data_IF_160161902395
#
_entry.id   IF_160161902395
#
_cell.length_a   1.000
_cell.length_b   1.000
_cell.length_c   1.000
_cell.angle_alpha   90.00
_cell.angle_beta   90.00
_cell.angle_gamma   90.00
#
_symmetry.space_group_name_H-M   'P 1'
#
loop_
_entity.id
_entity.type
_entity.pdbx_description
1 polymer ?
#
# COMPACT_ATOMS: atom_id res chain seq x y z
N UNK A 1 -8.95 18.08 -10.65
CA UNK A 1 -8.63 17.20 -11.86
C UNK A 1 -9.48 17.32 -12.89
N UNK A 2 -8.35 17.05 -14.04
CA UNK A 2 -8.99 17.01 -15.00
C UNK A 2 -9.73 15.76 -16.21
N UNK A 3 -10.83 16.18 -16.36
CA UNK A 3 -11.60 15.42 -17.23
C UNK A 3 -11.10 14.87 -18.17
N UNK A 4 -10.37 15.52 -18.89
CA UNK A 4 -9.55 15.28 -20.12
C UNK A 4 -8.58 14.20 -20.17
N UNK A 5 -8.04 14.18 -18.90
CA UNK A 5 -6.98 13.23 -18.85
C UNK A 5 -7.38 11.68 -18.59
N UNK A 6 -8.59 11.74 -17.64
CA UNK A 6 -9.53 10.22 -17.65
C UNK A 6 -9.82 9.87 -18.96
N UNK A 7 -10.55 10.75 -19.83
CA UNK A 7 -11.19 10.56 -21.05
C UNK A 7 -10.03 10.04 -22.28
N UNK A 8 -9.18 10.80 -22.30
CA UNK A 8 -8.15 10.13 -22.98
C UNK A 8 -7.22 8.94 -22.73
N UNK A 9 -7.06 8.51 -21.33
CA UNK A 9 -6.91 7.50 -20.93
C UNK A 9 -8.01 6.21 -21.17
N UNK A 10 -8.98 6.67 -20.83
CA UNK A 10 -10.35 5.52 -21.64
C UNK A 10 -10.06 5.14 -22.71
N UNK A 11 -10.30 6.39 -23.51
CA UNK A 11 -9.48 5.76 -25.11
C UNK A 11 -8.57 4.80 -25.41
N UNK A 12 -7.36 5.58 -24.34
CA UNK A 12 -6.08 4.16 -25.06
C UNK A 12 -6.63 3.15 -24.35
N UNK A 13 -7.31 3.08 -23.53
CA UNK A 13 -7.83 1.47 -23.01
C UNK A 13 -9.03 0.87 -23.33
N UNK A 14 -9.56 1.35 -24.21
CA UNK A 14 -10.64 0.97 -24.24
C UNK A 14 -11.90 0.66 -23.69
N UNK A 15 -12.11 1.78 -22.85
CA UNK A 15 -13.27 1.88 -21.90
C UNK A 15 -14.27 2.75 -22.43
N UNK A 16 -15.64 2.73 -22.31
CA UNK A 16 -16.28 3.57 -22.71
C UNK A 16 -16.58 4.33 -21.73
N UNK A 17 -16.26 4.14 -20.66
CA UNK A 17 -16.57 4.96 -19.78
C UNK A 17 -15.80 4.85 -18.34
N UNK A 18 -16.05 5.29 -17.32
CA UNK A 18 -15.87 5.30 -15.83
C UNK A 18 -16.65 5.57 -14.67
N UNK A 19 -17.69 5.06 -14.05
CA UNK A 19 -18.63 5.20 -13.67
C UNK A 19 -18.11 5.37 -12.03
N UNK A 20 -18.60 6.46 -11.53
CA UNK A 20 -18.29 6.49 -9.91
C UNK A 20 -19.19 6.26 -9.16
N UNK A 21 -19.10 5.69 -8.27
CA UNK A 21 -20.38 5.68 -7.62
C UNK A 21 -19.97 5.68 -5.84
N UNK A 22 -21.03 6.68 -5.32
CA UNK A 22 -20.47 6.65 -3.67
C UNK A 22 -22.00 6.26 -2.71
N UNK A 23 -22.19 5.35 -1.86
CA UNK A 23 -22.99 5.82 -1.01
C UNK A 23 -22.41 5.69 0.38
N UNK A 24 -22.78 6.88 1.52
CA UNK A 24 -21.97 6.90 2.40
C UNK A 24 -20.93 6.89 2.60
N UNK A 25 -20.13 7.81 1.99
CA UNK A 25 -18.68 7.95 1.74
C UNK A 25 -17.93 6.81 1.82
N UNK A 26 -17.89 5.68 1.01
CA UNK A 26 -17.55 4.40 1.34
C UNK A 26 -16.07 4.63 0.52
N UNK A 27 -16.47 5.17 -0.76
CA UNK A 27 -15.21 4.86 -2.01
C UNK A 27 -14.82 6.11 -1.79
N UNK A 28 -13.85 6.03 -0.66
CA UNK A 28 -12.76 7.05 -0.45
C UNK A 28 -11.57 7.27 -1.72
N UNK A 29 -11.46 6.11 -2.65
CA UNK A 29 -10.39 6.61 -3.77
C UNK A 29 -11.42 7.73 -5.24
N UNK A 30 -12.31 7.14 -5.25
CA UNK A 30 -13.06 7.96 -5.99
C UNK A 30 -13.28 9.20 -5.73
N UNK A 31 -13.92 9.04 -4.08
CA UNK A 31 -13.65 11.26 -3.49
C UNK A 31 -12.08 11.71 -3.96
N UNK A 32 -11.08 11.07 -3.66
CA UNK A 32 -10.21 11.50 -3.95
C UNK A 32 -9.70 11.85 -5.23
N UNK A 33 -9.42 10.66 -6.04
CA UNK A 33 -9.62 10.91 -7.86
C UNK A 33 -10.03 11.74 -8.44
N UNK A 34 -11.87 12.57 -7.88
CA UNK A 34 -12.37 13.66 -8.31
C UNK A 34 -12.12 14.66 -7.56
N UNK A 35 -11.25 15.35 -6.56
CA UNK A 35 -11.55 15.76 -5.77
C UNK A 35 -12.04 16.43 -4.47
N UNK A 36 -12.76 15.62 -4.32
CA UNK A 36 -14.12 15.90 -3.16
C UNK A 36 -13.98 15.65 -2.11
N UNK A 37 -14.50 16.60 -1.38
CA UNK A 37 -13.98 16.49 0.68
C UNK A 37 -15.02 15.33 0.75
N UNK A 38 -14.55 14.66 1.83
CA UNK A 38 -14.91 13.51 2.75
C UNK A 38 -16.03 14.44 3.78
N UNK A 39 -16.00 15.72 3.75
CA UNK A 39 -16.93 16.04 4.77
C UNK A 39 -18.51 16.44 4.11
N UNK A 40 -19.16 16.57 5.25
CA UNK A 40 -20.61 16.37 4.92
C UNK A 40 -21.68 14.84 5.12
N UNK A 41 -22.73 14.93 5.05
CA UNK A 41 -23.58 13.78 5.02
C UNK A 41 -23.94 13.37 3.23
N UNK A 42 -23.23 11.83 3.64
CA UNK A 42 -23.63 11.41 2.02
C UNK A 42 -24.54 9.77 2.42
N UNK A 43 -25.91 10.52 2.65
CA UNK A 43 -26.94 9.66 3.15
C UNK A 43 -27.79 8.98 2.00
N UNK A 44 -27.32 9.59 0.71
CA UNK A 44 -27.86 9.12 -0.73
C UNK A 44 -26.79 8.78 -1.85
N UNK A 45 -27.52 8.24 -2.47
CA UNK A 45 -26.47 7.58 -3.63
C UNK A 45 -26.62 8.35 -4.80
N UNK A 46 -24.92 8.59 -5.23
CA UNK A 46 -24.62 9.15 -6.21
C UNK A 46 -24.09 8.53 -7.24
N UNK A 47 -23.96 8.92 -8.08
CA UNK A 47 -23.76 8.51 -9.79
C UNK A 47 -22.91 9.45 -10.53
N UNK A 48 -21.51 9.25 -11.02
CA UNK A 48 -20.95 10.37 -11.96
C UNK A 48 -20.35 10.08 -12.97
N UNK A 49 -20.99 9.90 -14.09
CA UNK A 49 -19.99 9.13 -15.33
C UNK A 49 -19.04 10.05 -16.21
N UNK A 50 -17.98 9.39 -16.10
CA UNK A 50 -16.74 10.64 -17.12
C UNK A 50 -17.05 8.98 -18.42
N UNK A 51 -17.45 9.51 -19.61
CA UNK A 51 -18.00 9.13 -20.83
C UNK A 51 -16.33 9.17 -21.49
N UNK A 52 -15.87 8.00 -22.50
CA UNK A 52 -14.65 8.30 -23.10
C UNK A 52 -14.82 9.87 -23.78
N UNK A 53 -15.90 9.50 -24.98
CA UNK A 53 -16.11 10.89 -25.57
C UNK A 53 -17.30 11.48 -24.97
N UNK A 54 -16.91 12.93 -24.56
CA UNK A 54 -18.41 13.71 -24.17
C UNK A 54 -18.77 14.58 -23.13
N UNK A 55 -19.65 14.93 -22.33
CA UNK A 55 -19.57 16.05 -21.35
C UNK A 55 -19.93 14.69 -20.15
N UNK A 56 -19.53 14.99 -18.99
CA UNK A 56 -19.97 14.24 -17.75
C UNK A 56 -21.22 14.59 -17.62
N UNK A 57 -21.41 13.24 -16.44
CA UNK A 57 -22.67 12.98 -16.41
C UNK A 57 -22.91 13.17 -14.92
N UNK A 58 -23.99 13.80 -14.19
CA UNK A 58 -24.20 13.51 -12.64
C UNK A 58 -25.36 13.64 -12.19
N UNK A 59 -25.50 12.25 -11.45
CA UNK A 59 -26.98 11.73 -11.01
C UNK A 59 -27.00 11.90 -9.65
N UNK A 60 -27.50 12.71 -8.40
CA UNK A 60 -27.84 12.94 -7.31
C UNK A 60 -29.32 12.79 -7.18
N UNK A 61 -29.42 12.77 -5.66
CA UNK A 61 -30.47 12.72 -4.85
C UNK A 61 -31.16 13.94 -4.86
N UNK A 62 -31.90 14.69 -4.85
CA UNK A 62 -32.98 15.65 -5.30
C UNK A 62 -33.33 15.95 -3.08
N UNK A 63 -32.69 15.12 -2.58
CA UNK A 63 -32.66 15.52 -0.60
C UNK A 63 -31.12 15.87 -0.42
N UNK A 64 -30.33 15.98 -1.38
CA UNK A 64 -29.15 16.28 -1.56
C UNK A 64 -28.63 16.99 -3.00
N UNK A 65 -28.91 17.97 -3.28
CA UNK A 65 -29.03 18.72 -4.50
C UNK A 65 -27.62 19.15 -4.96
N UNK A 66 -27.26 19.26 -3.73
CA UNK A 66 -25.58 20.14 -4.05
C UNK A 66 -24.57 19.29 -4.71
N UNK A 67 -24.80 17.69 -4.31
CA UNK A 67 -23.70 16.69 -4.47
C UNK A 67 -22.98 16.85 -6.08
N UNK A 68 -21.81 16.99 -5.83
CA UNK A 68 -21.00 16.95 -6.95
C UNK A 68 -20.94 18.26 -7.27
N UNK A 69 -21.47 19.30 -7.25
CA UNK A 69 -21.57 20.67 -7.99
C UNK A 69 -20.44 21.27 -7.97
N UNK A 70 -19.12 21.05 -7.59
CA UNK A 70 -17.78 21.07 -8.10
C UNK A 70 -17.14 20.96 -9.18
N UNK A 71 -17.82 19.58 -9.41
CA UNK A 71 -17.45 18.50 -10.82
C UNK A 71 -18.32 19.63 -12.25
N UNK A 72 -17.07 18.99 -13.07
CA UNK A 72 -18.43 19.35 -14.29
C UNK A 72 -19.08 18.49 -15.01
N UNK A 73 -20.37 19.07 -15.85
CA UNK A 73 -20.78 18.09 -16.46
C UNK A 73 -22.23 18.25 -16.39
N UNK A 74 -23.31 17.78 -17.03
CA UNK A 74 -24.89 17.86 -16.73
C UNK A 74 -25.11 17.00 -15.62
N UNK A 75 -26.13 17.76 -14.77
CA UNK A 75 -26.68 17.53 -13.45
C UNK A 75 -28.19 16.68 -13.93
N UNK A 76 -28.25 15.71 -13.39
CA UNK A 76 -30.13 14.68 -13.87
C UNK A 76 -30.22 14.69 -11.87
N UNK A 77 -31.20 14.73 -11.53
CA UNK A 77 -32.52 14.09 -10.15
C UNK A 77 -32.61 12.69 -10.19
N UNK A 78 -32.86 12.24 -9.25
CA UNK A 78 -34.08 11.36 -8.73
C UNK A 78 -34.47 11.56 -7.48
N UNK A 79 -35.40 10.51 -6.96
CA UNK A 79 -36.27 10.31 -5.63
C UNK A 79 -36.33 8.73 -5.20
N UNK A 80 -36.91 8.18 -6.28
CA UNK A 80 -37.66 6.90 -6.17
C UNK A 80 -36.43 5.79 -6.55
N UNK A 81 -36.35 4.75 -6.02
CA UNK A 81 -35.81 3.89 -7.15
C UNK A 81 -36.11 3.16 -7.94
N UNK A 82 -37.25 3.55 -8.47
CA UNK A 82 -37.68 3.27 -9.91
C UNK A 82 -36.83 4.63 -11.25
N UNK A 83 -37.37 5.46 -10.49
CA UNK A 83 -37.03 6.98 -11.20
C UNK A 83 -35.09 6.72 -11.22
N UNK A 84 -34.31 5.92 -9.77
CA UNK A 84 -32.76 5.89 -9.95
C UNK A 84 -32.60 4.97 -11.58
N UNK A 85 -33.30 4.04 -11.52
CA UNK A 85 -32.69 2.80 -12.23
C UNK A 85 -33.15 3.76 -13.76
N UNK A 86 -34.70 4.11 -14.24
CA UNK A 86 -34.80 4.90 -15.71
C UNK A 86 -33.46 5.74 -15.77
N UNK A 87 -33.30 6.55 -14.70
CA UNK A 87 -32.58 7.67 -15.23
C UNK A 87 -31.28 7.02 -15.53
N UNK A 88 -30.59 6.23 -15.06
CA UNK A 88 -29.04 5.01 -14.98
C UNK A 88 -29.37 4.67 -16.47
N UNK A 89 -30.31 4.24 -16.75
CA UNK A 89 -30.97 3.62 -18.42
C UNK A 89 -30.58 4.88 -19.12
N UNK A 90 -31.04 5.67 -18.64
CA UNK A 90 -30.85 6.91 -19.82
C UNK A 90 -29.87 7.32 -19.85
N UNK A 91 -29.29 7.66 -18.50
CA UNK A 91 -27.93 8.36 -18.85
C UNK A 91 -26.66 7.33 -19.59
N UNK A 92 -26.51 6.59 -19.33
CA UNK A 92 -25.86 5.11 -20.03
C UNK A 92 -26.05 4.79 -21.04
N UNK A 93 -27.59 4.63 -21.23
CA UNK A 93 -27.98 4.28 -22.57
C UNK A 93 -27.69 3.09 -23.34
N UNK A 94 -27.25 2.70 -24.72
CA UNK A 94 -26.86 2.06 -25.42
C UNK A 94 -25.57 0.86 -24.18
N UNK A 95 -25.71 -0.50 -24.35
CA UNK A 95 -24.28 -1.16 -23.86
C UNK A 95 -23.20 -0.76 -24.09
N UNK A 96 -22.61 -0.45 -23.04
CA UNK A 96 -20.71 -0.10 -22.53
C UNK A 96 -20.36 -0.92 -21.91
N UNK A 97 -18.63 -0.85 -22.65
CA UNK A 97 -17.65 -1.32 -21.40
C UNK A 97 -17.41 0.05 -20.17
N UNK A 98 -17.82 -0.60 -19.13
CA UNK A 98 -18.09 0.36 -17.81
C UNK A 98 -16.63 0.31 -17.17
N UNK A 99 -16.06 0.98 -16.47
CA UNK A 99 -15.00 0.77 -15.07
C UNK A 99 -15.54 1.41 -14.16
N UNK A 100 -15.55 0.37 -12.98
CA UNK A 100 -16.25 0.60 -11.72
C UNK A 100 -15.13 0.18 -10.58
N UNK A 101 -14.94 0.57 -9.25
CA UNK A 101 -14.15 0.55 -7.78
C UNK A 101 -14.70 -0.92 -7.92
N UNK A 102 -14.56 -2.23 -8.80
CA UNK A 102 -15.02 -3.37 -8.91
C UNK A 102 -13.59 -4.39 -8.82
N UNK A 103 -14.12 -5.45 -8.26
CA UNK A 103 -12.60 -5.96 -8.92
C UNK A 103 -13.20 -7.64 -8.84
N UNK A 104 -13.44 -8.44 -9.86
CA UNK A 104 -13.73 -9.37 -10.64
C UNK A 104 -13.05 -10.59 -9.53
N UNK A 105 -14.02 -11.59 -8.66
CA UNK A 105 -13.80 -12.91 -7.87
C UNK A 105 -12.83 -12.08 -6.66
N UNK A 106 -13.06 -10.86 -6.50
CA UNK A 106 -12.52 -10.30 -5.53
C UNK A 106 -10.94 -10.03 -5.77
N UNK A 107 -10.57 -10.38 -6.88
CA UNK A 107 -8.19 -10.69 -7.00
C UNK A 107 -7.54 -9.48 -6.06
N UNK A 108 -8.42 -8.21 -6.67
CA UNK A 108 -7.86 -6.87 -5.37
C UNK A 108 -8.65 -6.15 -4.58
N UNK A 109 -8.55 -6.51 -3.65
CA UNK A 109 -9.65 -6.35 -2.57
C UNK A 109 -9.91 -4.74 -2.01
N UNK A 110 -8.23 -3.95 -2.66
CA UNK A 110 -8.54 -2.46 -1.93
C UNK A 110 -9.47 -1.82 -3.21
N UNK A 111 -9.90 -2.35 -4.50
CA UNK A 111 -10.73 -1.90 -5.52
C UNK A 111 -12.10 -2.09 -5.27
N UNK A 112 -12.21 -3.07 -4.90
CA UNK A 112 -13.53 -3.44 -4.70
C UNK A 112 -14.15 -3.10 -3.53
N UNK A 113 -14.56 -1.81 -3.79
CA UNK A 113 -15.34 -0.80 -2.91
C UNK A 113 -17.60 -0.93 -3.29
N UNK A 114 -17.39 -1.13 -4.84
CA UNK A 114 -19.11 -0.84 -4.91
C UNK A 114 -19.27 -2.35 -5.15
N UNK A 115 -20.44 -2.26 -4.03
CA UNK A 115 -21.58 -3.35 -3.40
C UNK A 115 -22.06 -4.16 -4.88
N UNK A 116 -22.43 -4.86 -4.48
CA UNK A 116 -22.58 -6.55 -5.21
C UNK A 116 -23.87 -6.43 -6.17
N UNK A 117 -24.75 -5.76 -6.01
CA UNK A 117 -26.33 -4.72 -6.07
C UNK A 117 -26.01 -4.17 -6.89
N UNK A 118 -25.13 -2.97 -6.93
CA UNK A 118 -24.99 -2.20 -8.04
C UNK A 118 -24.33 -2.53 -8.99
N UNK A 119 -23.70 -3.39 -8.85
CA UNK A 119 -23.19 -3.96 -10.51
C UNK A 119 -23.99 -4.76 -10.92
N UNK A 120 -24.82 -5.74 -10.20
CA UNK A 120 -25.94 -6.41 -10.95
C UNK A 120 -27.01 -5.44 -11.48
N UNK A 121 -27.32 -4.23 -10.99
CA UNK A 121 -28.46 -3.46 -11.44
C UNK A 121 -27.51 -3.03 -12.75
N UNK A 122 -26.66 -2.98 -13.14
CA UNK A 122 -25.78 -2.34 -14.27
C UNK A 122 -25.44 -3.12 -15.27
N UNK A 123 -25.35 -4.57 -14.93
CA UNK A 123 -25.29 -5.53 -15.59
C UNK A 123 -26.55 -6.10 -16.33
N UNK A 124 -27.72 -5.74 -15.49
CA UNK A 124 -29.03 -5.95 -15.71
C UNK A 124 -29.16 -4.80 -16.80
N UNK A 125 -28.96 -3.75 -16.80
CA UNK A 125 -29.28 -2.49 -17.77
C UNK A 125 -28.62 -2.84 -19.27
N UNK A 126 -27.38 -4.10 -19.17
CA UNK A 126 -27.20 -4.43 -20.78
C UNK A 126 -25.70 -3.79 -20.91
N UNK A 127 -24.49 -3.34 -19.58
CA UNK A 127 -23.14 -2.84 -19.25
C UNK A 127 -22.28 -3.84 -19.45
N UNK A 128 -21.50 -4.15 -19.65
CA UNK A 128 -19.99 -4.71 -19.49
C UNK A 128 -19.04 -3.98 -18.20
N UNK A 129 -19.53 -4.62 -16.64
CA UNK A 129 -18.79 -4.14 -15.85
C UNK A 129 -17.36 -4.40 -15.40
N UNK A 130 -16.03 -3.44 -15.62
CA UNK A 130 -14.90 -4.32 -15.72
C UNK A 130 -14.23 -3.64 -14.32
N UNK A 131 -13.29 -3.93 -13.96
CA UNK A 131 -12.77 -3.10 -12.93
C UNK A 131 -11.84 -2.06 -13.26
N UNK A 132 -11.69 -0.66 -12.46
CA UNK A 132 -11.24 0.58 -12.86
C UNK A 132 -9.65 0.04 -11.44
N UNK A 133 -8.79 -0.86 -11.70
CA UNK A 133 -7.92 -0.92 -11.24
C UNK A 133 -6.33 -0.26 -11.74
N UNK A 134 -6.65 -0.03 -12.50
CA UNK A 134 -6.10 -0.02 -13.83
C UNK A 134 -5.63 1.99 -13.88
N UNK A 135 -7.08 2.55 -13.64
CA UNK A 135 -7.23 3.89 -13.58
C UNK A 135 -7.17 4.24 -12.21
N UNK A 136 -7.38 3.79 -11.20
CA UNK A 136 -7.10 4.03 -10.09
C UNK A 136 -5.64 4.19 -9.68
N UNK A 137 -4.52 2.99 -10.18
CA UNK A 137 -3.61 2.87 -9.92
C UNK A 137 -2.58 4.24 -10.86
N UNK A 138 -3.44 4.62 -12.10
CA UNK A 138 -2.77 5.42 -12.61
C UNK A 138 -2.90 7.10 -12.06
N UNK A 139 -4.68 7.63 -11.45
CA UNK A 139 -4.88 8.78 -11.14
C UNK A 139 -4.87 9.25 -9.77
N UNK A 140 -4.23 8.12 -8.90
CA UNK A 140 -4.43 7.83 -7.28
C UNK A 140 -3.40 6.98 -6.90
N UNK A 141 -2.25 6.63 -7.46
CA UNK A 141 -1.66 5.96 -6.77
C UNK A 141 0.17 6.20 -6.78
N UNK A 142 0.23 6.29 -8.58
CA UNK A 142 1.60 6.93 -9.23
C UNK A 142 1.90 7.91 -8.20
N UNK A 143 3.27 8.36 -7.98
CA UNK A 143 3.81 8.86 -7.10
C UNK A 143 4.57 10.40 -8.28
N UNK A 144 4.67 11.09 -8.58
CA UNK A 144 5.53 12.25 -9.34
C UNK A 144 7.02 12.72 -8.74
N UNK A 145 7.42 13.05 -9.49
CA UNK A 145 8.55 13.64 -9.08
C UNK A 145 8.74 15.00 -8.31
N UNK A 146 7.84 15.19 -7.69
CA UNK A 146 7.63 16.36 -6.49
C UNK A 146 7.17 15.97 -5.04
N UNK A 147 6.26 14.55 -5.07
CA UNK A 147 5.82 14.18 -4.07
C UNK A 147 6.74 13.26 -3.68
N UNK A 148 7.58 12.48 -4.48
CA UNK A 148 8.39 11.49 -3.97
C UNK A 148 9.77 11.87 -3.15
N UNK A 149 9.91 13.39 -2.73
CA UNK A 149 10.79 14.18 -1.94
C UNK A 149 10.36 13.80 -0.65
N UNK A 150 9.02 14.27 -1.04
CA UNK A 150 8.48 13.96 0.60
C UNK A 150 9.15 12.55 1.17
N UNK A 151 8.58 11.31 0.56
CA UNK A 151 9.57 10.07 0.65
C UNK A 151 10.79 10.05 0.97
N UNK A 152 11.15 10.58 0.45
CA UNK A 152 12.47 10.33 0.78
C UNK A 152 13.12 12.00 2.18
N UNK A 153 12.30 12.89 2.09
CA UNK A 153 12.59 13.14 3.60
C UNK A 153 12.44 12.33 4.47
N UNK A 154 11.79 11.64 4.37
CA UNK A 154 10.56 11.02 5.34
C UNK A 154 11.43 9.90 5.70
N UNK A 155 12.48 9.22 4.69
CA UNK A 155 13.17 7.79 4.93
C UNK A 155 14.01 8.41 5.42
N UNK A 156 14.94 9.37 5.18
CA UNK A 156 16.05 9.88 5.94
C UNK A 156 16.03 10.28 7.59
N UNK A 157 15.18 10.81 8.03
CA UNK A 157 14.61 10.75 9.22
C UNK A 157 13.68 9.33 10.16
N UNK A 158 13.22 8.70 9.41
CA UNK A 158 12.98 7.26 9.66
C UNK A 158 13.99 6.59 9.74
N UNK A 159 15.18 6.40 8.95
CA UNK A 159 16.57 5.83 9.30
C UNK A 159 17.96 6.63 10.26
N UNK A 160 17.15 8.04 10.55
CA UNK A 160 17.90 8.50 11.73
C UNK A 160 17.46 7.87 13.32
N UNK A 161 15.90 7.96 12.91
CA UNK A 161 15.41 7.29 14.29
C UNK A 161 15.33 5.84 14.42
N UNK A 162 15.69 4.80 13.52
CA UNK A 162 16.17 3.68 13.57
C UNK A 162 17.44 3.54 14.48
N UNK A 163 18.53 4.41 14.50
CA UNK A 163 19.80 4.48 14.31
C UNK A 163 19.60 4.83 16.26
N UNK A 164 18.89 5.92 16.05
CA UNK A 164 18.36 6.46 17.78
C UNK A 164 17.85 5.17 18.82
N UNK A 165 17.11 4.37 18.21
CA UNK A 165 16.08 3.40 18.73
C UNK A 165 17.26 2.44 18.84
N UNK A 166 18.28 1.92 18.04
CA UNK A 166 19.71 1.26 18.13
C UNK A 166 20.39 1.46 19.31
N UNK A 167 20.49 2.96 19.67
CA UNK A 167 21.65 3.58 21.00
C UNK A 167 20.66 3.55 21.93
N UNK A 168 19.65 3.50 22.09
CA UNK A 168 18.90 3.29 23.28
C UNK A 168 18.59 2.52 23.53
N UNK A 169 18.46 1.26 23.15
CA UNK A 169 18.21 -0.40 22.94
C UNK A 169 19.96 -0.58 23.63
N UNK A 170 21.22 -0.03 23.18
CA UNK A 170 22.63 -0.49 23.30
C UNK A 170 22.25 0.32 24.93
N UNK A 171 22.52 1.29 25.32
CA UNK A 171 22.57 2.05 26.29
C UNK A 171 21.87 1.17 27.30
N UNK A 172 20.85 0.65 27.29
CA UNK A 172 20.41 -0.24 28.52
C UNK A 172 21.03 -1.18 28.71
N UNK A 173 21.23 -1.85 27.57
CA UNK A 173 22.33 -3.67 27.77
C UNK A 173 23.20 -2.98 28.13
N UNK A 174 24.16 -1.65 27.96
CA UNK A 174 25.55 -1.69 28.51
C UNK A 174 25.38 -0.78 30.08
N UNK A 175 23.87 -0.59 30.78
CA UNK A 175 24.06 -0.27 32.02
C UNK A 175 23.08 -1.13 32.80
N UNK A 176 22.48 -2.11 32.20
CA UNK A 176 21.98 -3.34 32.83
C UNK A 176 20.32 -2.98 33.30
N UNK A 177 19.85 -1.84 32.61
CA UNK A 177 18.82 -1.08 32.79
C UNK A 177 17.85 -1.39 31.33
N UNK A 178 17.67 -2.37 31.25
CA UNK A 178 16.84 -2.92 30.08
C UNK A 178 16.01 -2.35 29.22
N UNK A 179 15.44 -1.62 28.36
CA UNK A 179 14.14 -1.29 27.25
C UNK A 179 13.55 -2.61 27.27
N UNK A 180 12.00 -2.30 27.24
CA UNK A 180 10.97 -3.27 26.97
C UNK A 180 10.49 -2.73 25.61
N UNK A 181 10.02 -3.73 24.71
CA UNK A 181 10.01 -3.69 23.18
C UNK A 181 8.55 -2.35 22.89
N UNK A 182 7.92 -2.26 24.11
CA UNK A 182 7.31 -1.34 24.54
C UNK A 182 7.89 -0.23 24.59
N UNK A 183 8.29 0.21 25.24
CA UNK A 183 9.23 1.33 25.65
C UNK A 183 10.00 1.85 24.69
N UNK A 184 10.63 1.00 23.81
CA UNK A 184 11.36 1.18 22.57
C UNK A 184 10.38 1.49 21.35
N UNK A 185 9.22 1.25 21.59
CA UNK A 185 8.11 1.62 20.49
C UNK A 185 7.84 2.74 20.27
N UNK A 186 7.65 3.23 21.73
CA UNK A 186 7.00 4.80 22.45
C UNK A 186 8.17 5.46 22.09
N UNK A 187 9.56 5.02 22.69
CA UNK A 187 10.58 5.62 22.04
C UNK A 187 10.38 6.41 20.40
N UNK A 188 10.27 5.88 20.01
CA UNK A 188 10.35 5.32 18.37
C UNK A 188 9.03 6.70 17.76
N UNK A 189 8.33 6.40 18.47
CA UNK A 189 6.60 7.26 18.46
C UNK A 189 7.11 8.89 18.35
N UNK A 190 7.48 8.63 19.58
CA UNK A 190 8.07 10.22 20.41
C UNK A 190 9.00 11.18 19.48
N UNK A 191 10.42 10.00 19.23
CA UNK A 191 11.27 10.65 17.71
C UNK A 191 10.54 11.31 16.35
N UNK A 192 9.71 10.22 16.28
CA UNK A 192 8.56 10.45 14.65
C UNK A 192 8.00 12.41 15.19
N UNK A 193 7.53 11.71 16.09
CA UNK A 193 6.39 13.50 16.74
C UNK A 193 7.72 15.01 16.94
N UNK A 194 8.46 14.53 17.65
CA UNK A 194 9.98 15.37 17.41
C UNK A 194 10.46 15.56 15.92
N UNK A 195 10.54 15.29 15.21
CA UNK A 195 10.89 15.39 13.89
C UNK A 195 9.67 15.70 12.78
N UNK A 196 8.84 15.72 13.37
CA UNK A 196 7.40 16.10 12.08
C UNK A 196 6.83 15.34 11.44
N UNK A 197 7.24 13.95 11.83
CA UNK A 197 6.91 12.65 11.08
C UNK A 197 5.43 12.49 11.61
N UNK A 198 4.36 11.60 11.39
CA UNK A 198 3.30 10.56 11.37
C UNK A 198 3.75 9.35 10.83
N UNK A 199 3.10 8.02 12.20
CA UNK A 199 3.12 7.06 11.49
C UNK A 199 0.99 7.04 11.48
N UNK A 200 0.55 7.79 11.57
CA UNK A 200 -0.87 7.98 11.29
C UNK A 200 -1.59 7.26 12.85
N UNK A 201 -2.23 6.48 12.83
CA UNK A 201 -2.62 6.05 14.29
C UNK A 201 -1.98 4.62 14.15
N UNK A 202 -0.97 3.77 13.05
CA UNK A 202 -0.23 3.20 13.43
C UNK A 202 0.65 2.55 14.15
N UNK A 203 1.23 2.06 15.34
CA UNK A 203 2.45 2.34 16.10
C UNK A 203 3.56 1.35 15.12
N UNK A 204 4.88 1.58 15.38
CA UNK A 204 5.92 0.77 15.16
C UNK A 204 5.98 -0.56 15.83
N UNK A 205 6.26 -1.86 14.55
CA UNK A 205 6.39 -2.96 15.53
C UNK A 205 8.18 -2.89 16.43
N UNK A 206 8.17 -3.65 17.30
CA UNK A 206 9.35 -3.84 17.91
C UNK A 206 8.97 -5.62 18.99
N UNK A 207 9.55 -6.28 18.16
CA UNK A 207 9.67 -7.17 18.78
C UNK A 207 11.22 -8.53 19.15
N UNK A 208 10.85 -9.23 20.01
CA UNK A 208 12.23 -10.22 20.64
C UNK A 208 11.78 -11.45 20.57
N UNK A 209 12.87 -12.32 19.82
CA UNK A 209 13.04 -13.50 19.48
C UNK A 209 11.73 -14.47 18.93
N UNK A 210 10.82 -14.95 19.57
CA UNK A 210 9.44 -15.63 18.98
C UNK A 210 8.35 -14.57 18.96
N UNK A 211 8.58 -13.37 19.23
CA UNK A 211 7.47 -12.84 19.34
C UNK A 211 7.24 -11.77 17.64
N UNK A 212 8.46 -11.41 16.86
CA UNK A 212 7.85 -11.54 15.29
C UNK A 212 7.76 -12.96 14.36
N UNK A 213 7.82 -14.06 15.68
CA UNK A 213 7.18 -14.91 14.97
C UNK A 213 5.68 -14.81 13.93
N UNK A 214 4.98 -14.06 15.10
CA UNK A 214 3.83 -13.53 14.28
C UNK A 214 4.18 -11.85 13.45
N UNK A 215 4.18 -12.02 12.56
CA UNK A 215 4.26 -10.29 11.71
C UNK A 215 3.41 -9.39 11.94
N UNK A 216 2.67 -9.55 12.47
CA UNK A 216 1.89 -8.07 13.33
C UNK A 216 1.89 -8.40 15.30
N UNK A 217 2.81 -8.26 15.36
CA UNK A 217 2.95 -8.37 17.03
C UNK A 217 2.96 -6.61 17.34
N UNK A 218 2.17 -6.34 18.22
CA UNK A 218 2.42 -4.72 18.47
C UNK A 218 2.28 -5.23 20.01
N UNK A 219 4.16 -4.63 20.83
CA UNK A 219 3.80 -4.34 21.91
C UNK A 219 3.09 -3.69 22.97
N UNK A 220 2.22 -4.02 24.04
CA UNK A 220 1.86 -3.41 25.01
C UNK A 220 2.29 -3.13 26.17
N UNK A 221 2.14 -2.74 27.21
CA UNK A 221 2.46 -2.77 28.45
C UNK A 221 2.63 -4.08 28.79
N UNK A 222 1.46 -5.12 28.63
CA UNK A 222 1.07 -6.37 29.36
C UNK A 222 1.99 -7.34 28.78
N UNK A 223 1.94 -7.24 27.36
CA UNK A 223 2.95 -8.29 26.78
C UNK A 223 4.44 -8.06 26.28
N UNK A 224 4.94 -7.37 26.40
CA UNK A 224 6.13 -6.66 26.13
C UNK A 224 6.98 -7.48 27.12
N UNK A 225 8.67 -7.38 26.13
CA UNK A 225 9.57 -8.15 26.95
C UNK A 225 10.86 -6.94 27.00
N UNK A 226 11.57 -7.39 28.37
CA UNK A 226 12.47 -6.48 27.92
C UNK A 226 13.54 -7.00 26.79
N UNK A 227 14.58 -6.07 26.41
CA UNK A 227 15.61 -6.33 25.53
C UNK A 227 16.65 -6.54 25.96
N UNK A 228 17.47 -7.72 25.91
CA UNK A 228 18.54 -8.16 26.99
C UNK A 228 19.72 -8.67 26.06
N UNK A 229 20.97 -9.15 26.26
CA UNK A 229 21.83 -9.80 25.33
C UNK A 229 21.02 -11.68 24.99
N UNK A 230 21.70 -11.86 23.85
CA UNK A 230 21.43 -12.55 23.53
C UNK A 230 19.89 -12.63 22.78
N UNK A 231 19.55 -11.48 22.50
CA UNK A 231 17.80 -11.74 21.96
C UNK A 231 18.10 -11.20 20.16
N UNK A 232 17.03 -11.81 19.63
CA UNK A 232 16.99 -11.64 18.29
C UNK A 232 15.83 -10.35 18.01
N UNK A 233 16.36 -9.37 17.57
CA UNK A 233 15.59 -8.11 17.60
C UNK A 233 14.87 -8.05 15.72
N UNK A 234 13.49 -7.53 16.27
CA UNK A 234 12.69 -6.79 14.52
C UNK A 234 12.39 -5.96 14.82
N UNK A 235 12.95 -4.90 14.35
CA UNK A 235 11.74 -3.23 13.86
C UNK A 235 11.75 -2.91 12.71
N UNK A 236 10.00 -2.77 12.76
CA UNK A 236 9.41 -2.36 12.11
C UNK A 236 8.83 -1.08 11.89
N UNK A 237 9.31 -0.11 11.47
CA UNK A 237 8.61 1.14 11.33
C UNK A 237 8.40 2.24 10.31
N UNK A 238 7.58 2.50 9.94
CA UNK A 238 6.64 3.59 8.87
C UNK A 238 6.73 4.63 9.34
N UNK A 239 6.71 5.81 8.35
CA UNK A 239 6.21 7.36 9.39
C UNK A 239 6.21 7.95 7.32
N UNK A 240 5.54 8.90 7.44
CA UNK A 240 5.62 10.34 6.13
C UNK A 240 5.82 11.61 7.31
N UNK A 241 6.18 12.68 6.39
CA UNK A 241 5.59 14.17 7.11
C UNK A 241 4.90 14.41 7.42
N UNK A 242 3.96 14.97 8.91
CA UNK A 242 2.67 15.24 9.14
C UNK A 242 2.32 16.14 8.48
N UNK A 243 2.25 16.49 6.77
CA UNK A 243 1.78 17.63 5.99
C UNK A 243 0.43 16.67 4.84
N UNK A 244 -0.23 17.31 4.95
CA UNK A 244 -1.17 16.55 3.55
C UNK A 244 -0.76 16.27 2.09
N UNK A 245 -0.45 15.24 2.17
CA UNK A 245 -0.06 14.63 0.41
C UNK A 245 1.25 14.03 0.69
N UNK A 246 1.84 13.73 1.91
CA UNK A 246 3.51 13.42 2.20
C UNK A 246 3.31 11.89 1.96
N UNK A 247 4.04 10.92 1.28
CA UNK A 247 3.89 9.84 0.99
C UNK A 247 4.87 9.06 2.19
N UNK A 248 4.28 8.14 2.58
CA UNK A 248 5.08 7.04 3.66
C UNK A 248 6.63 6.96 2.92
N UNK A 249 7.37 6.10 4.15
CA UNK A 249 8.32 5.82 4.07
C UNK A 249 8.25 4.44 5.37
N UNK A 250 8.54 3.12 4.74
CA UNK A 250 8.97 2.00 5.46
C UNK A 250 9.75 0.67 5.25
N UNK A 251 10.32 0.68 6.30
CA UNK A 251 11.73 -0.43 6.41
C UNK A 251 11.22 -1.54 7.76
N UNK A 252 11.45 -2.53 7.47
CA UNK A 252 12.25 -3.19 8.73
C UNK A 252 13.68 -4.09 8.58
N UNK A 253 14.12 -3.79 10.26
CA UNK A 253 15.73 -4.29 10.34
C UNK A 253 15.48 -5.12 10.89
N UNK A 254 16.48 -6.16 11.25
CA UNK A 254 17.18 -7.28 12.22
C UNK A 254 18.02 -7.40 13.08
N UNK A 255 18.00 -7.27 14.41
CA UNK A 255 19.81 -6.80 14.96
C UNK A 255 19.53 -8.40 16.23
N UNK A 256 21.17 -8.57 16.62
CA UNK A 256 21.05 -9.08 17.46
C UNK A 256 21.67 -8.47 18.93
N UNK A 257 21.41 -8.53 20.01
CA UNK A 257 22.00 -8.09 21.13
C UNK A 257 22.99 -8.70 21.63
N UNK A 258 24.33 -8.59 20.91
CA UNK A 258 25.85 -9.45 21.48
C UNK A 258 26.50 -9.03 19.96
N UNK A 259 27.85 -9.50 20.09
CA UNK A 259 28.61 -9.51 19.22
C UNK A 259 28.32 -10.81 18.23
N UNK A 260 28.21 -12.05 18.82
CA UNK A 260 28.25 -13.62 18.03
C UNK A 260 26.85 -14.12 17.83
N UNK A 261 26.27 -13.49 16.89
CA UNK A 261 24.55 -14.27 16.54
C UNK A 261 25.19 -15.36 16.98
N UNK A 262 23.42 -15.89 17.07
CA UNK A 262 23.30 -17.50 16.17
C UNK A 262 23.66 -18.01 14.73
N UNK A 263 24.29 -18.90 14.42
CA UNK A 263 24.46 -19.38 13.27
C UNK A 263 23.27 -19.50 11.98
N UNK A 264 22.19 -19.48 13.04
CA UNK A 264 20.56 -20.25 12.48
C UNK A 264 20.02 -19.02 12.46
N UNK A 265 20.30 -18.18 12.69
CA UNK A 265 19.84 -16.45 12.83
C UNK A 265 20.65 -15.80 11.14
N UNK A 266 21.30 -15.76 11.52
CA UNK A 266 22.19 -14.83 10.16
C UNK A 266 22.23 -15.86 8.95
N UNK A 267 21.85 -17.21 8.97
CA UNK A 267 21.68 -18.14 7.75
C UNK A 267 20.10 -17.56 7.80
N UNK A 268 19.15 -17.67 8.30
CA UNK A 268 17.81 -16.81 8.10
C UNK A 268 17.83 -15.75 7.54
N UNK A 269 18.42 -14.78 8.09
CA UNK A 269 18.52 -13.12 7.94
C UNK A 269 19.37 -13.56 6.00
N UNK A 270 19.54 -14.05 5.89
CA UNK A 270 20.30 -14.59 4.71
C UNK A 270 19.82 -14.82 3.31
N UNK A 271 19.02 -16.18 3.94
CA UNK A 271 18.14 -16.05 2.61
C UNK A 271 16.85 -15.16 2.98
N UNK A 272 16.59 -14.61 3.61
CA UNK A 272 15.22 -13.49 3.63
C UNK A 272 16.09 -12.11 2.73
N UNK A 273 17.06 -11.89 3.43
CA UNK A 273 17.90 -10.93 2.35
C UNK A 273 17.98 -10.90 1.11
N UNK A 274 18.63 -12.46 1.03
CA UNK A 274 18.93 -12.13 -0.54
C UNK A 274 17.99 -12.82 -2.13
N UNK A 275 16.86 -13.23 -0.63
CA UNK A 275 15.42 -13.52 -1.73
C UNK A 275 14.51 -11.81 -2.31
N UNK A 276 14.62 -10.87 -1.13
CA UNK A 276 14.64 -9.53 -1.90
C UNK A 276 15.47 -8.98 -2.84
N UNK A 277 17.09 -9.10 -2.76
CA UNK A 277 17.54 -9.29 -3.41
C UNK A 277 17.68 -9.42 -4.87
N UNK A 278 17.13 -10.90 -5.06
CA UNK A 278 17.08 -11.61 -6.28
C UNK A 278 15.17 -10.91 -6.98
N UNK A 279 14.33 -10.94 -6.15
CA UNK A 279 13.60 -10.07 -6.51
C UNK A 279 13.47 -8.76 -7.29
N UNK A 280 14.17 -7.81 -6.59
CA UNK A 280 14.75 -6.52 -7.10
C UNK A 280 15.95 -6.90 -8.54
N UNK A 281 16.51 -7.37 -8.38
CA UNK A 281 17.31 -8.12 -9.39
C UNK A 281 16.32 -8.42 -10.78
N UNK A 282 15.35 -9.60 -10.43
CA UNK A 282 14.45 -9.53 -11.33
C UNK A 282 13.51 -8.16 -11.89
N UNK A 283 12.78 -7.72 -11.46
CA UNK A 283 12.61 -6.31 -11.36
C UNK A 283 13.58 -5.46 -12.46
N UNK A 284 14.48 -5.08 -12.04
CA UNK A 284 15.37 -4.43 -12.79
C UNK A 284 15.97 -4.61 -13.93
N UNK A 285 16.35 -5.86 -14.12
CA UNK A 285 16.52 -6.54 -15.63
C UNK A 285 15.55 -6.87 -16.43
N UNK A 286 14.42 -6.53 -15.97
CA UNK A 286 12.81 -6.88 -16.86
C UNK A 286 13.03 -5.78 -16.98
N UNK A 287 12.73 -4.20 -16.34
CA UNK A 287 12.92 -2.98 -16.51
C UNK A 287 13.92 -2.33 -17.68
N UNK A 288 15.35 -2.83 -17.47
CA UNK A 288 16.49 -2.15 -18.42
C UNK A 288 16.01 -3.12 -19.79
N UNK A 289 15.33 -4.38 -19.89
CA UNK A 289 14.60 -4.50 -20.96
C UNK A 289 13.45 -3.90 -21.85
N UNK A 290 12.97 -2.96 -21.34
CA UNK A 290 11.80 -2.25 -21.84
C UNK A 290 10.58 -2.99 -21.57
N UNK A 291 10.97 -4.53 -20.98
CA UNK A 291 9.88 -5.45 -20.57
C UNK A 291 9.21 -4.71 -19.47
N UNK A 292 7.50 -5.19 -19.87
CA UNK A 292 6.26 -4.74 -18.50
C UNK A 292 6.36 -6.33 -17.39
N UNK A 293 6.53 -5.85 -16.72
CA UNK A 293 6.84 -6.32 -15.31
C UNK A 293 5.22 -5.98 -14.27
N UNK A 294 4.26 -7.24 -14.03
CA UNK A 294 3.58 -7.42 -13.02
C UNK A 294 4.02 -7.68 -11.85
N UNK A 295 2.80 -6.98 -10.85
CA UNK A 295 3.65 -7.24 -9.07
C UNK A 295 3.93 -8.60 -8.87
N UNK A 296 2.70 -9.81 -9.24
CA UNK A 296 2.69 -11.06 -9.05
C UNK A 296 4.08 -11.87 -9.36
N UNK A 297 4.84 -11.06 -10.70
CA UNK A 297 5.97 -12.06 -11.17
C UNK A 297 7.07 -11.95 -10.05
N UNK A 298 7.35 -10.63 -9.24
CA UNK A 298 7.91 -10.26 -8.77
C UNK A 298 8.18 -11.19 -7.13
N UNK A 299 6.99 -10.98 -6.83
CA UNK A 299 6.70 -11.98 -5.43
C UNK A 299 6.84 -13.52 -5.86
N UNK A 300 6.50 -13.81 -6.88
CA UNK A 300 7.04 -15.23 -7.32
C UNK A 300 8.44 -15.51 -7.36
N UNK A 301 9.34 -14.77 -7.85
CA UNK A 301 10.86 -14.40 -7.32
C UNK A 301 11.11 -15.13 -5.91
N UNK A 302 10.73 -14.34 -4.62
CA UNK A 302 11.39 -13.64 -3.68
C UNK A 302 10.21 -15.32 -3.29
N UNK A 303 9.34 -15.31 -3.05
CA UNK A 303 8.80 -16.46 -2.58
C UNK A 303 9.35 -17.98 -2.89
N UNK A 304 9.73 -18.21 -4.70
CA UNK A 304 10.42 -19.71 -4.84
C UNK A 304 11.68 -19.61 -4.76
N UNK A 305 12.33 -18.35 -4.25
CA UNK A 305 14.07 -19.03 -3.58
C UNK A 305 14.04 -19.13 -2.06
N UNK A 306 13.04 -18.55 -1.43
CA UNK A 306 12.65 -19.36 0.00
C UNK A 306 12.10 -20.40 0.28
N UNK A 307 10.99 -20.89 -0.93
CA UNK A 307 10.69 -21.82 -1.04
C UNK A 307 11.88 -23.45 -1.66
N UNK A 308 13.10 -22.91 -2.30
CA UNK A 308 14.02 -23.53 -2.58
C UNK A 308 14.69 -23.88 -1.58
N UNK A 309 15.03 -22.90 -0.19
CA UNK A 309 15.78 -22.92 0.79
C UNK A 309 14.96 -23.72 1.92
N UNK A 310 13.71 -24.37 1.90
CA UNK A 310 12.94 -25.02 2.60
C UNK A 310 11.72 -23.94 3.43
N UNK A 311 12.15 -22.95 2.96
CA UNK A 311 11.39 -22.47 4.23
C UNK A 311 9.60 -21.52 3.80
N UNK A 312 9.07 -21.96 2.36
CA UNK A 312 8.09 -21.50 1.82
C UNK A 312 6.66 -21.16 2.64
N UNK A 313 6.51 -22.90 3.64
CA UNK A 313 5.64 -22.42 4.76
C UNK A 313 5.63 -21.26 5.58
N UNK A 314 6.52 -20.97 5.66
CA UNK A 314 7.13 -20.01 6.98
C UNK A 314 6.78 -18.58 6.30
N UNK A 315 6.65 -18.29 4.98
CA UNK A 315 6.57 -16.91 4.20
C UNK A 315 5.28 -16.64 3.85
N UNK A 316 4.28 -15.95 4.79
CA UNK A 316 2.82 -16.40 5.10
C UNK A 316 2.41 -14.82 4.87
N UNK A 317 3.05 -14.40 3.91
CA UNK A 317 2.38 -12.68 3.66
C UNK A 317 2.73 -12.70 1.83
N UNK A 318 2.34 -11.77 1.01
CA UNK A 318 3.03 -11.10 0.02
C UNK A 318 4.03 -10.15 0.13
N UNK A 319 4.97 -10.45 -1.04
CA UNK A 319 6.48 -10.12 -0.84
C UNK A 319 6.67 -8.32 -0.72
N UNK A 320 5.38 -8.06 -0.66
CA UNK A 320 5.39 -6.19 -0.68
C UNK A 320 4.31 -5.62 -1.11
N UNK A 321 4.14 -4.50 -1.10
CA UNK A 321 2.65 -3.24 -1.11
C UNK A 321 3.19 -2.32 -1.48
N UNK A 322 1.96 -1.46 -1.88
CA UNK A 322 2.20 0.00 -2.98
C UNK A 322 2.11 0.90 -1.65
N UNK A 323 3.08 1.66 -1.82
CA UNK A 323 2.88 2.82 -0.75
C UNK A 323 2.38 3.66 -1.41
N UNK A 324 2.12 5.09 -0.42
CA UNK A 324 1.20 6.42 -1.12
C UNK A 324 1.59 6.93 0.20
N UNK A 325 0.25 7.67 0.10
CA UNK A 325 0.11 8.77 1.66
C UNK A 325 -0.66 7.85 2.51
N UNK A 326 -0.76 6.54 2.19
CA UNK A 326 -1.23 5.36 3.21
C UNK A 326 -0.42 4.56 3.32
N UNK A 327 0.49 4.13 3.96
CA UNK A 327 1.76 3.15 3.99
C UNK A 327 0.69 1.68 3.12
N UNK A 328 -0.23 1.34 3.11
CA UNK A 328 -0.61 0.71 2.15
C UNK A 328 -1.66 1.25 1.15
N UNK A 329 -0.75 1.60 0.35
CA UNK A 329 -1.74 2.17 -1.04
C UNK A 329 -2.36 1.75 -1.90
N UNK A 330 -2.88 2.49 -3.12
CA UNK A 330 -3.88 1.43 -3.74
C UNK A 330 -3.28 0.85 -5.54
N UNK A 331 -2.19 1.31 -5.58
CA UNK A 331 -1.04 0.72 -6.39
C UNK A 331 -0.68 -0.93 -6.66
N UNK A 332 -0.02 -1.13 -7.98
CA UNK A 332 0.19 -2.44 -7.37
C UNK A 332 0.89 -2.88 -6.54
N UNK A 333 0.47 -4.00 -5.96
CA UNK A 333 1.40 -4.93 -5.03
C UNK A 333 1.93 -6.23 -6.01
N UNK A 334 3.20 -6.19 -4.77
CA UNK A 334 3.98 -7.55 -5.53
C UNK A 334 2.97 -8.91 -4.49
N UNK A 335 2.54 -9.42 -4.86
CA UNK A 335 1.72 -10.06 -3.93
C UNK A 335 1.64 -11.40 -5.57
N UNK A 336 1.52 -12.56 -5.35
CA UNK A 336 0.75 -14.04 -6.21
C UNK A 336 0.75 -14.59 -4.65
N UNK A 337 0.55 -14.23 -3.66
CA UNK A 337 0.03 -15.21 -2.47
C UNK A 337 -1.14 -14.98 -1.67
N UNK A 338 -1.49 -13.70 -1.46
CA UNK A 338 -3.04 -13.36 -0.83
C UNK A 338 -3.82 -12.85 -1.62
N UNK A 339 -3.14 -12.37 -2.94
CA UNK A 339 -4.04 -12.21 -4.42
C UNK A 339 -2.72 -12.23 -5.26
N UNK A 340 -3.45 -12.49 -6.67
CA UNK A 340 -2.81 -12.56 -8.31
C UNK A 340 -2.95 -11.35 -8.03
N UNK A 341 -1.87 -9.85 -8.24
CA UNK A 341 -1.65 -8.65 -8.70
C UNK A 341 -1.51 -8.76 -9.94
N UNK A 342 -2.13 -8.31 -10.92
CA UNK A 342 -1.76 -8.58 -12.32
C UNK A 342 -1.85 -7.29 -12.90
N UNK A 343 -1.66 -6.03 -12.26
CA UNK A 343 -0.92 -4.77 -12.93
C UNK A 343 0.01 -5.06 -12.98
N UNK A 344 0.15 -3.96 -14.19
CA UNK A 344 1.79 -3.70 -14.17
C UNK A 344 2.46 -2.55 -13.62
N UNK A 345 3.56 -2.91 -13.24
CA UNK A 345 4.49 -1.70 -12.30
C UNK A 345 5.18 -0.90 -13.32
N UNK A 346 4.82 0.13 -13.07
CA UNK A 346 4.42 1.66 -14.05
C UNK A 346 5.35 2.62 -13.49
N UNK A 347 5.85 3.66 -14.41
CA UNK A 347 6.66 5.23 -13.83
C UNK A 347 6.38 5.49 -13.25
N UNK A 348 6.61 5.91 -11.86
CA UNK A 348 5.76 6.65 -10.43
C UNK A 348 4.99 5.41 -9.65
N UNK A 349 5.78 4.26 -9.70
CA UNK A 349 5.20 3.12 -8.56
C UNK A 349 6.17 3.40 -7.89
N UNK A 350 5.43 2.96 -6.79
CA UNK A 350 6.39 3.04 -5.03
C UNK A 350 5.82 1.74 -4.31
N UNK A 351 6.50 0.72 -4.01
CA UNK A 351 6.37 -0.03 -3.20
C UNK A 351 7.32 -0.73 -2.20
N UNK A 352 6.70 -1.97 -1.33
CA UNK A 352 8.07 -2.50 -0.37
C UNK A 352 8.68 -3.44 -0.82
N UNK A 353 9.52 -4.15 -1.06
CA UNK A 353 9.75 -5.31 -0.95
C UNK A 353 10.54 -5.85 0.16
N UNK A 354 9.70 -6.59 1.14
CA UNK A 354 9.82 -7.29 2.69
C UNK A 354 9.36 -8.61 2.64
N UNK A 355 10.63 -9.79 1.94
CA UNK A 355 10.50 -11.04 2.03
C UNK A 355 10.17 -11.60 3.55
N UNK A 356 9.69 -12.27 4.19
CA UNK A 356 9.97 -12.62 5.31
C UNK A 356 9.86 -14.09 5.96
N UNK A 357 10.40 -14.62 6.45
CA UNK A 357 10.13 -16.10 7.53
C UNK A 357 10.11 -15.84 8.59
N UNK A 358 9.03 -16.68 9.17
CA UNK A 358 8.41 -16.76 10.62
C UNK A 358 7.90 -18.19 10.85
N UNK A 359 9.04 -18.64 12.09
CA UNK A 359 8.81 -19.70 12.45
C UNK A 359 8.02 -19.60 13.65
N UNK A 360 6.87 -20.45 13.86
CA UNK A 360 5.61 -20.25 15.32
C UNK A 360 6.48 -20.28 16.46
N UNK A 361 6.48 -19.34 17.29
CA UNK A 361 7.25 -19.48 18.74
C UNK A 361 8.11 -19.74 19.07
N UNK A 362 9.46 -19.46 17.86
CA UNK A 362 10.79 -19.58 17.63
C UNK A 362 11.15 -18.31 17.33
N UNK A 363 10.78 -17.57 16.30
CA UNK A 363 11.19 -16.46 15.28
C UNK A 363 11.08 -15.69 14.31
N UNK A 364 10.89 -14.46 14.23
CA UNK A 364 10.30 -13.88 12.43
C UNK A 364 12.10 -13.12 12.07
N UNK A 365 11.96 -13.03 11.03
CA UNK A 365 12.97 -11.91 10.17
C UNK A 365 12.51 -12.00 8.96
N UNK A 366 12.58 -10.55 8.83
CA UNK A 366 11.94 -9.91 7.64
C UNK A 366 12.91 -8.72 7.21
N UNK A 367 13.42 -8.65 6.17
CA UNK A 367 14.22 -8.04 5.25
C UNK A 367 13.80 -6.51 4.65
N UNK A 368 13.53 -5.12 4.27
CA UNK A 368 12.55 -4.06 3.75
C UNK A 368 13.36 -3.49 3.04
N UNK A 369 13.20 -2.99 2.01
CA UNK A 369 13.32 -2.00 1.45
C UNK A 369 12.13 -1.15 0.45
N UNK A 370 12.15 0.10 0.45
CA UNK A 370 11.39 0.80 -0.72
C UNK A 370 11.74 0.62 -1.81
N UNK A 371 10.95 0.82 -2.74
CA UNK A 371 11.10 0.56 -4.35
C UNK A 371 10.51 1.55 -5.74
N UNK A 372 11.19 2.53 -5.67
CA UNK A 372 10.36 3.07 -6.66
C UNK A 372 10.84 3.31 -8.03
N UNK A 373 10.07 2.90 -8.92
CA UNK A 373 10.26 3.09 -10.45
C UNK A 373 10.25 4.61 -10.95
N UNK A 374 11.39 5.25 -11.56
CA UNK A 374 11.50 6.64 -11.79
C UNK A 374 10.48 6.61 -13.13
N UNK A 375 11.00 8.16 -13.89
CA UNK A 375 10.61 8.50 -15.30
C UNK A 375 11.33 8.00 -16.33
N UNK A 376 12.75 7.59 -15.77
CA UNK A 376 13.36 6.43 -16.87
C UNK A 376 13.43 4.85 -16.82
N UNK A 377 12.04 4.52 -16.09
CA UNK A 377 11.54 3.33 -16.02
C UNK A 377 12.48 2.31 -15.06
N UNK A 378 13.61 2.92 -14.33
CA UNK A 378 14.55 2.41 -13.54
C UNK A 378 14.47 2.27 -12.00
N UNK A 379 14.20 1.11 -11.89
CA UNK A 379 13.95 0.63 -10.12
C UNK A 379 14.70 1.11 -9.09
N UNK A 380 14.58 1.78 -8.40
CA UNK A 380 15.84 2.31 -7.30
C UNK A 380 15.11 2.26 -6.47
N UNK A 381 16.07 1.16 -5.35
CA UNK A 381 15.91 1.50 -4.08
C UNK A 381 15.66 3.47 -3.16
N UNK A 382 14.68 3.72 -2.16
CA UNK A 382 14.85 4.74 -2.22
C UNK A 382 15.61 5.23 -0.32
N UNK A 383 15.69 4.10 0.08
CA UNK A 383 16.88 4.38 1.48
C UNK A 383 17.67 3.26 1.29
N UNK A 384 18.07 3.10 2.82
CA UNK A 384 18.83 2.21 3.07
C UNK A 384 18.95 0.73 2.83
N UNK A 385 19.75 0.45 2.75
CA UNK A 385 19.67 -1.40 2.44
C UNK A 385 20.50 -1.95 3.31
N UNK A 386 19.83 -3.38 4.34
CA UNK A 386 20.25 -3.74 5.70
C UNK A 386 21.44 -5.03 4.81
N UNK A 387 22.29 -5.32 4.93
CA UNK A 387 23.23 -6.21 4.27
C UNK A 387 23.63 -7.17 5.35
N UNK A 388 23.78 -6.69 6.24
CA UNK A 388 23.75 -7.92 7.82
C UNK A 388 23.01 -7.41 8.79
N UNK A 389 23.07 -8.29 9.71
CA UNK A 389 22.46 -8.12 10.94
C UNK A 389 23.34 -7.36 11.75
N UNK A 390 22.38 -5.66 12.61
CA UNK A 390 22.94 -5.39 13.05
C UNK A 390 23.60 -5.71 14.32
N UNK A 391 24.63 -5.95 15.34
CA UNK A 391 25.20 -6.09 16.74
C UNK A 391 24.75 -4.84 17.22
N UNK A 392 24.50 -4.88 18.39
CA UNK A 392 23.57 -4.29 19.86
C UNK A 392 24.67 -4.54 20.94
N UNK A 393 25.50 -4.01 21.16
CA UNK A 393 26.74 -4.66 22.37
C UNK A 393 27.40 -3.27 22.67
#
# INVERSE_FOLDING_TARGET
MKVEKIQEKLVELGIDGWLFYDFHNRDKIGLKILGLSIQGLATRRWFYFIPANGEPIKLVHRVEPDKLDTLPGKKFFYSGWRELHERLKEILGSPKKIAMQYSPMNAIPYISIVDAGTIELLRGLGHEIISSADLVQIFEALIDENLIKTHFEAGKLVDETLDEAFEEIRKGVRSGKYKTEYEIQQFILKRFYDKGLTSDEDPPIVGVNDHPSNPHFYPTPENSREIKPEDKLLIDLWAKKNEPGAIFYDITWCAFIGDEPPEEYVNLFHIVRDARREALAFLQNRLNQNLEVAGWEVDEVARRYIQEKGYGDYFTHRTGHSIGENVHGNGANIDNFETQDLRKLLPGSLFSLEPGIYIPGKLGVRSEVNVYINSEKKAIITGREQEELVLIY
#
